data_IF_380824604229
#
_entry.id   IF_380824604229
#
_cell.length_a   1.000
_cell.length_b   1.000
_cell.length_c   1.000
_cell.angle_alpha   90.00
_cell.angle_beta   90.00
_cell.angle_gamma   90.00
#
_symmetry.space_group_name_H-M   'P 1'
#
loop_
_entity.id
_entity.type
_entity.pdbx_description
1 polymer ?
#
# COMPACT_ATOMS: atom_id res chain seq x y z
N UNK A 1 16.75 -0.24 -1.97
CA UNK A 1 16.71 0.81 -2.40
C UNK A 1 16.01 1.39 -3.71
N UNK A 2 15.49 0.56 -4.68
CA UNK A 2 14.62 0.81 -5.90
C UNK A 2 13.52 1.05 -5.81
N UNK A 3 12.97 0.83 -4.34
CA UNK A 3 11.65 1.02 -4.20
C UNK A 3 11.59 2.24 -3.57
N UNK A 4 12.38 2.95 -2.95
CA UNK A 4 12.52 3.95 -2.62
C UNK A 4 12.61 5.38 -3.54
N UNK A 5 13.41 4.56 -4.19
CA UNK A 5 14.00 5.76 -5.51
C UNK A 5 12.18 5.97 -6.38
N UNK A 6 11.57 5.17 -6.11
CA UNK A 6 10.60 5.07 -7.08
C UNK A 6 9.38 5.93 -6.11
N UNK A 7 9.50 5.77 -4.88
CA UNK A 7 8.54 6.71 -4.10
C UNK A 7 8.56 7.88 -4.08
N UNK A 8 10.04 8.38 -3.56
CA UNK A 8 10.08 9.45 -3.57
C UNK A 8 9.93 10.49 -5.65
N UNK A 9 10.06 9.41 -6.55
CA UNK A 9 9.45 10.23 -7.57
C UNK A 9 8.37 10.00 -8.47
N UNK A 10 7.44 9.49 -7.63
CA UNK A 10 5.90 9.21 -7.58
C UNK A 10 5.51 10.61 -6.42
N UNK A 11 6.30 10.83 -5.52
CA UNK A 11 5.72 11.85 -4.60
C UNK A 11 6.24 13.05 -5.06
N UNK A 12 7.05 13.51 -6.10
CA UNK A 12 7.17 14.56 -7.04
C UNK A 12 5.91 14.54 -7.70
N UNK A 13 5.98 13.65 -8.61
CA UNK A 13 4.77 13.88 -9.18
C UNK A 13 3.43 13.90 -8.76
N UNK A 14 3.37 13.54 -7.34
CA UNK A 14 2.09 13.74 -6.76
C UNK A 14 1.97 15.23 -6.77
N UNK A 15 2.82 16.07 -5.88
CA UNK A 15 3.46 17.50 -5.10
C UNK A 15 3.36 18.22 -6.67
N UNK A 16 3.73 17.74 -7.74
CA UNK A 16 3.05 19.03 -9.29
C UNK A 16 1.93 18.81 -9.54
N UNK A 17 0.92 17.58 -9.60
CA UNK A 17 -0.43 17.60 -9.48
C UNK A 17 -1.07 18.40 -9.31
N UNK A 18 -0.82 18.49 -7.78
CA UNK A 18 -1.49 19.25 -6.47
C UNK A 18 -1.13 20.13 -6.39
N UNK A 19 -0.33 20.98 -7.08
CA UNK A 19 0.38 22.26 -7.02
C UNK A 19 -0.94 23.36 -7.18
N UNK A 20 -2.17 23.22 -7.17
CA UNK A 20 -2.95 24.40 -7.57
C UNK A 20 -4.04 23.99 -6.48
N UNK A 21 -4.51 22.98 -5.94
CA UNK A 21 -5.13 22.10 -5.26
C UNK A 21 -5.17 22.55 -3.84
N UNK A 22 -6.18 23.67 -3.01
CA UNK A 22 -5.81 23.95 -1.79
C UNK A 22 -5.95 22.52 -0.45
N UNK A 23 -4.71 22.75 -0.15
CA UNK A 23 -4.82 21.36 1.14
C UNK A 23 -6.18 20.86 1.38
N UNK A 24 -6.85 21.81 1.85
CA UNK A 24 -8.31 21.45 2.27
C UNK A 24 -9.22 20.69 1.51
N UNK A 25 -8.90 20.45 -0.35
CA UNK A 25 -9.66 20.12 -1.05
C UNK A 25 -9.08 18.49 -1.57
N UNK A 26 -7.95 17.99 -0.93
CA UNK A 26 -7.42 16.88 -0.68
C UNK A 26 -8.27 15.98 -0.73
N UNK A 27 -8.56 15.29 -1.62
CA UNK A 27 -9.54 13.69 -1.35
C UNK A 27 -8.75 12.63 -0.58
N UNK A 28 -7.93 12.89 -0.47
CA UNK A 28 -7.02 11.82 -0.31
C UNK A 28 -6.17 12.39 1.02
N UNK A 29 -5.49 12.15 2.38
CA UNK A 29 -4.68 12.37 3.49
C UNK A 29 -3.64 11.06 3.60
N UNK A 30 -3.78 10.45 2.26
CA UNK A 30 -2.87 8.74 2.76
C UNK A 30 -3.45 8.26 4.11
N UNK A 31 -1.91 8.11 4.78
CA UNK A 31 -2.20 7.33 6.51
C UNK A 31 -2.79 8.50 7.27
N UNK A 32 -2.92 9.83 7.02
CA UNK A 32 -3.73 10.48 7.68
C UNK A 32 -4.94 10.60 7.50
N UNK A 33 -5.41 9.90 7.04
CA UNK A 33 -6.70 9.62 6.18
C UNK A 33 -7.50 8.22 7.76
N UNK A 34 -6.93 7.87 8.13
CA UNK A 34 -6.95 7.08 8.70
C UNK A 34 -7.84 7.33 10.22
N UNK A 35 -9.00 6.25 10.40
CA UNK A 35 -10.12 6.72 11.88
C UNK A 35 -9.19 6.86 12.93
N UNK A 36 -9.24 8.24 13.99
CA UNK A 36 -8.60 8.34 15.00
C UNK A 36 -8.68 7.56 16.15
N UNK A 37 -7.28 7.01 16.33
CA UNK A 37 -6.80 5.40 16.63
C UNK A 37 -7.54 5.32 18.15
N UNK A 38 -8.04 6.68 19.21
CA UNK A 38 -8.32 6.36 20.17
C UNK A 38 -9.89 5.71 20.17
N UNK A 39 -10.54 6.35 19.51
CA UNK A 39 -11.72 5.97 18.75
C UNK A 39 -12.23 4.53 17.90
N UNK A 40 -10.68 4.18 17.22
CA UNK A 40 -10.70 2.83 16.66
C UNK A 40 -10.65 1.49 17.75
N UNK A 41 -9.29 2.12 18.79
CA UNK A 41 -8.94 1.43 19.84
C UNK A 41 -10.55 1.31 20.90
N UNK A 42 -11.12 2.16 21.19
CA UNK A 42 -12.14 1.73 22.35
C UNK A 42 -13.10 1.29 21.43
N UNK A 43 -13.44 1.27 20.12
CA UNK A 43 -14.48 0.03 19.44
C UNK A 43 -14.10 -0.75 19.56
N UNK A 44 -12.37 -1.29 19.09
CA UNK A 44 -12.67 -2.29 18.31
C UNK A 44 -12.03 -3.34 19.35
N UNK A 45 -11.56 -2.63 20.96
CA UNK A 45 -10.81 -3.22 21.92
C UNK A 45 -12.56 -4.26 22.45
N UNK A 46 -13.28 -3.98 22.21
CA UNK A 46 -14.57 -5.03 22.94
C UNK A 46 -14.55 -6.10 21.75
N UNK A 47 -14.32 -6.29 20.95
CA UNK A 47 -14.86 -7.49 19.65
C UNK A 47 -13.24 -8.55 19.26
N UNK A 48 -11.81 -7.11 19.06
CA UNK A 48 -11.02 -7.79 17.88
C UNK A 48 -9.96 -7.18 19.04
N UNK A 49 -8.82 -7.84 18.54
CA UNK A 49 -7.32 -8.36 19.17
C UNK A 49 -6.86 -7.13 18.39
N UNK A 50 -6.69 -5.90 19.13
CA UNK A 50 -5.91 -5.01 18.08
C UNK A 50 -4.70 -4.54 18.71
N UNK A 51 -3.45 -4.70 17.39
CA UNK A 51 -2.40 -4.34 17.36
C UNK A 51 -2.41 -3.13 17.43
N UNK A 52 -1.35 -2.08 17.61
CA UNK A 52 -0.76 -1.05 16.94
C UNK A 52 -0.38 -1.43 15.60
N UNK A 53 -0.43 -2.19 14.70
CA UNK A 53 0.79 -2.58 14.05
C UNK A 53 -0.15 -2.52 12.61
N UNK A 54 0.51 -1.63 11.63
CA UNK A 54 -0.22 -2.01 10.10
C UNK A 54 -0.36 -2.94 9.64
N UNK A 55 0.79 -3.87 9.78
CA UNK A 55 0.81 -5.26 9.09
C UNK A 55 0.95 -6.03 10.19
N UNK A 56 -0.16 -7.25 10.40
CA UNK A 56 -0.31 -8.02 11.48
C UNK A 56 0.60 -9.67 11.56
N UNK A 57 0.56 -10.22 12.19
CA UNK A 57 1.08 -11.34 11.92
C UNK A 57 0.02 -12.35 11.93
N UNK A 58 -0.34 -13.19 11.01
CA UNK A 58 -1.49 -14.22 10.48
C UNK A 58 -1.27 -15.47 11.85
N UNK A 59 -2.59 -15.45 12.70
CA UNK A 59 -3.18 -16.12 13.90
C UNK A 59 -2.67 -17.98 13.27
N UNK A 60 -1.76 -18.46 14.40
CA UNK A 60 -0.87 -19.91 13.77
C UNK A 60 -0.26 -19.92 12.92
N UNK A 61 0.23 -18.85 11.98
CA UNK A 61 1.45 -18.46 11.00
C UNK A 61 2.71 -17.45 11.08
N UNK A 62 3.51 -18.16 12.44
CA UNK A 62 4.69 -16.94 12.49
C UNK A 62 4.88 -16.53 12.03
N UNK A 63 5.66 -16.78 11.23
CA UNK A 63 5.91 -16.74 9.65
C UNK A 63 5.26 -15.63 8.73
N UNK A 64 4.01 -15.32 8.63
CA UNK A 64 3.19 -15.47 7.79
C UNK A 64 2.59 -13.42 8.62
N UNK A 65 2.74 -12.70 7.85
CA UNK A 65 2.23 -11.44 7.95
C UNK A 65 1.36 -10.81 7.34
N UNK A 66 0.21 -9.68 7.22
CA UNK A 66 -0.81 -9.82 6.20
C UNK A 66 -1.32 -8.09 6.73
N UNK A 67 -1.28 -7.19 5.69
CA UNK A 67 -1.54 -5.69 5.84
C UNK A 67 -2.89 -5.72 5.07
N UNK A 68 -3.43 -4.52 5.30
CA UNK A 68 -4.40 -4.30 4.33
C UNK A 68 -4.40 -2.22 4.37
N UNK A 69 -4.27 -2.20 2.85
CA UNK A 69 -4.71 -0.63 2.59
C UNK A 69 -5.25 0.04 1.63
N UNK A 70 -5.94 1.37 1.51
CA UNK A 70 -6.83 1.40 0.91
C UNK A 70 -6.74 2.66 0.63
N UNK A 71 -6.35 3.64 -0.62
CA UNK A 71 -6.21 4.69 -1.05
C UNK A 71 -7.57 5.50 -2.17
N UNK A 72 -7.72 7.00 -2.24
CA UNK A 72 -8.92 7.24 -3.51
C UNK A 72 -8.21 7.74 -3.86
N UNK A 73 -8.31 8.02 -5.31
CA UNK A 73 -7.63 8.89 -6.08
C UNK A 73 -6.71 9.97 -5.66
N UNK A 74 -5.75 10.21 -6.21
CA UNK A 74 -4.74 11.43 -5.74
C UNK A 74 -4.24 11.82 -6.88
N UNK A 75 -4.21 11.22 -8.28
CA UNK A 75 -3.87 11.49 -9.00
C UNK A 75 -4.72 11.29 -10.62
N UNK A 76 -5.34 12.12 -11.44
CA UNK A 76 -5.92 11.16 -12.73
C UNK A 76 -5.64 10.70 -13.39
N UNK A 77 -4.48 10.11 -13.72
CA UNK A 77 -3.80 8.99 -14.45
C UNK A 77 -4.22 7.68 -13.61
N UNK A 78 -4.81 6.81 -14.54
CA UNK A 78 -5.40 5.65 -13.74
C UNK A 78 -4.09 4.79 -13.72
N UNK A 79 -3.02 4.73 -14.43
CA UNK A 79 -1.71 3.68 -14.54
C UNK A 79 -1.05 4.15 -13.37
N UNK A 80 -0.96 5.46 -12.93
CA UNK A 80 -0.04 6.07 -11.83
C UNK A 80 -0.53 5.75 -10.59
N UNK A 81 -2.18 5.84 -10.55
CA UNK A 81 -2.61 5.48 -9.34
C UNK A 81 -2.17 4.11 -8.77
N UNK A 82 -2.48 3.24 -9.73
CA UNK A 82 -1.93 1.69 -9.81
C UNK A 82 -0.68 1.21 -9.08
N UNK A 83 0.50 2.28 -9.71
CA UNK A 83 1.68 2.69 -9.04
C UNK A 83 1.90 2.59 -7.33
N UNK A 84 1.14 4.06 -7.41
CA UNK A 84 0.80 4.72 -5.55
C UNK A 84 0.47 3.24 -4.68
N UNK A 85 -1.04 3.08 -5.27
CA UNK A 85 -1.37 2.17 -4.63
C UNK A 85 -0.58 0.78 -4.12
N UNK A 86 -0.28 0.27 -4.87
CA UNK A 86 0.44 -0.88 -4.54
C UNK A 86 1.68 -0.09 -4.22
N UNK A 87 2.90 0.99 -3.98
CA UNK A 87 3.67 1.02 -3.33
C UNK A 87 3.23 1.07 -1.89
N UNK A 88 2.07 1.87 -1.53
CA UNK A 88 1.32 2.34 -0.02
C UNK A 88 1.47 0.95 -0.08
N UNK A 89 0.18 -0.35 -0.28
CA UNK A 89 0.39 -1.46 0.29
C UNK A 89 1.33 -2.21 0.99
N UNK A 90 2.92 -2.14 0.12
CA UNK A 90 3.87 -3.23 0.21
C UNK A 90 4.56 -2.84 1.54
N UNK A 91 4.30 -1.42 1.54
CA UNK A 91 5.30 -0.40 2.59
C UNK A 91 5.38 -1.15 3.87
N UNK A 92 4.08 -1.59 4.62
CA UNK A 92 3.83 -1.96 6.10
C UNK A 92 4.46 -3.72 6.05
N UNK A 93 4.50 -4.32 4.96
CA UNK A 93 5.12 -5.67 4.74
C UNK A 93 6.35 -5.94 4.94
N UNK A 94 6.74 -4.63 4.04
CA UNK A 94 8.27 -4.09 3.96
C UNK A 94 9.15 -4.04 5.44
N UNK A 95 8.24 -3.02 6.44
CA UNK A 95 8.71 -1.96 7.50
C UNK A 95 8.50 -3.95 8.48
N UNK A 96 7.90 -4.93 8.36
CA UNK A 96 7.96 -5.38 9.51
C UNK A 96 9.21 -6.58 8.69
N UNK A 97 10.15 -6.25 7.79
CA UNK A 97 11.05 -7.43 7.46
C UNK A 97 10.64 -8.37 6.65
N UNK A 98 9.59 -8.68 5.77
CA UNK A 98 8.71 -10.08 4.77
C UNK A 98 9.13 -10.10 3.55
N UNK A 99 9.19 -10.89 3.19
CA UNK A 99 9.25 -11.15 1.35
C UNK A 99 7.52 -11.14 0.91
N UNK A 100 7.27 -10.53 0.41
CA UNK A 100 5.74 -10.70 -0.57
C UNK A 100 5.83 -11.68 -0.98
N UNK A 101 4.38 -12.47 -0.56
CA UNK A 101 3.82 -14.19 -1.36
C UNK A 101 2.89 -13.25 -2.24
N UNK A 102 2.25 -12.93 -2.20
CA UNK A 102 0.38 -12.55 -2.44
C UNK A 102 -0.54 -11.08 -2.47
N UNK A 103 -0.91 -10.80 -3.15
CA UNK A 103 -1.72 -9.41 -3.37
C UNK A 103 -3.02 -9.70 -3.84
N UNK A 104 -4.03 -9.29 -3.00
CA UNK A 104 -5.56 -9.19 -3.32
C UNK A 104 -6.01 -7.74 -3.63
N UNK A 105 -6.30 -7.56 -4.59
CA UNK A 105 -7.00 -5.96 -5.29
C UNK A 105 -8.32 -5.71 -4.98
N UNK A 106 -8.78 -4.70 -4.29
CA UNK A 106 -10.06 -3.81 -4.34
C UNK A 106 -9.96 -2.58 -4.80
N UNK A 107 -10.94 -2.83 -5.66
CA UNK A 107 -11.09 -1.81 -6.63
C UNK A 107 -12.37 -1.12 -6.96
N UNK A 108 -12.73 -0.17 -6.87
CA UNK A 108 -14.06 0.69 -7.00
C UNK A 108 -13.61 1.74 -8.27
N UNK A 109 -14.44 1.69 -9.38
CA UNK A 109 -14.43 2.68 -10.54
C UNK A 109 -15.34 3.84 -10.45
N UNK A 110 -15.28 4.95 -10.94
CA UNK A 110 -16.79 5.91 -10.97
C UNK A 110 -17.51 5.08 -11.50
N UNK A 111 -18.62 5.24 -11.77
CA UNK A 111 -19.72 5.56 -12.69
C UNK A 111 -19.66 6.05 -14.04
N UNK A 112 -18.91 4.86 -15.36
CA UNK A 112 -18.73 5.59 -16.55
C UNK A 112 -19.30 4.47 -17.71
N UNK A 113 -19.05 4.70 -18.50
CA UNK A 113 -18.95 3.50 -19.59
C UNK A 113 -18.50 2.50 -19.76
N UNK A 114 -18.53 1.49 -20.72
CA UNK A 114 -18.04 0.14 -20.23
C UNK A 114 -16.67 0.10 -20.53
N UNK A 115 -16.69 1.20 -21.89
CA UNK A 115 -15.35 1.23 -22.12
C UNK A 115 -14.01 2.22 -21.60
N UNK A 116 -14.34 3.20 -21.06
CA UNK A 116 -13.93 4.13 -20.02
C UNK A 116 -13.65 2.80 -18.98
N UNK A 117 -14.36 2.21 -18.44
CA UNK A 117 -14.08 1.61 -17.44
C UNK A 117 -12.91 0.27 -17.48
N UNK A 118 -13.32 -0.51 -19.01
CA UNK A 118 -12.16 -0.96 -18.71
C UNK A 118 -10.92 -0.64 -18.97
N UNK A 119 -10.98 0.27 -19.96
CA UNK A 119 -9.10 1.22 -20.25
C UNK A 119 -8.93 1.56 -19.17
N UNK A 120 -9.64 1.97 -17.66
CA UNK A 120 -9.25 2.35 -16.76
C UNK A 120 -8.31 1.51 -15.84
N UNK A 121 -9.79 0.10 -15.74
CA UNK A 121 -9.05 -1.11 -15.32
C UNK A 121 -7.56 -1.38 -15.30
N UNK A 122 -7.41 -1.84 -16.84
CA UNK A 122 -6.36 -2.23 -17.96
C UNK A 122 -5.18 -1.64 -16.88
N UNK A 123 -5.23 -0.16 -16.73
CA UNK A 123 -4.40 1.12 -17.02
C UNK A 123 -3.67 0.49 -15.02
N UNK A 124 -4.67 0.42 -14.12
CA UNK A 124 -4.70 0.62 -12.70
C UNK A 124 -4.19 -0.88 -12.67
N UNK A 125 -4.41 -1.46 -12.88
CA UNK A 125 -3.62 -3.17 -12.90
C UNK A 125 -2.79 -3.37 -13.92
N UNK A 126 -2.01 -2.67 -14.62
CA UNK A 126 -0.59 -2.36 -15.31
C UNK A 126 0.19 -1.79 -14.48
N UNK A 127 -0.67 -0.62 -13.80
CA UNK A 127 0.87 -0.02 -12.89
C UNK A 127 1.02 -0.65 -11.99
N UNK A 128 -0.26 -1.06 -11.10
CA UNK A 128 0.26 -1.82 -9.88
C UNK A 128 1.02 -3.31 -9.85
N UNK A 129 0.49 -4.09 -11.19
CA UNK A 129 1.28 -5.16 -11.54
C UNK A 129 2.89 -5.09 -11.99
N UNK A 130 3.16 -3.55 -12.58
CA UNK A 130 4.78 -3.67 -12.85
C UNK A 130 5.20 -3.38 -11.04
N UNK A 131 4.88 -2.91 -10.08
CA UNK A 131 5.30 -2.81 -8.41
C UNK A 131 5.09 -4.11 -8.65
N UNK A 132 4.32 -4.81 -8.33
CA UNK A 132 4.20 -6.06 -7.20
C UNK A 132 5.06 -6.67 -8.40
N UNK A 133 5.26 -6.97 -9.63
CA UNK A 133 6.78 -8.11 -10.09
C UNK A 133 7.85 -7.15 -9.61
N UNK A 134 7.88 -6.14 -9.44
CA UNK A 134 9.57 -5.66 -8.98
C UNK A 134 9.56 -6.47 -7.63
N UNK A 135 8.59 -6.14 -6.71
CA UNK A 135 8.86 -6.65 -5.59
C UNK A 135 8.73 -8.04 -5.47
N UNK A 136 8.45 -8.74 -6.34
CA UNK A 136 8.86 -10.24 -6.81
C UNK A 136 7.64 -11.01 -5.90
N UNK A 137 6.54 -10.03 -6.01
CA UNK A 137 4.88 -10.88 -5.99
C UNK A 137 4.34 -10.61 -7.29
N UNK A 138 2.74 -11.10 -7.20
CA UNK A 138 1.87 -10.60 -8.71
C UNK A 138 0.95 -10.70 -7.69
N UNK A 139 -0.59 -9.68 -8.65
CA UNK A 139 -1.35 -9.61 -7.76
C UNK A 139 -2.31 -11.25 -8.50
N UNK A 140 -2.86 -11.60 -7.76
CA UNK A 140 -3.62 -13.02 -7.22
C UNK A 140 -4.66 -12.93 -7.67
N UNK A 141 -5.68 -12.28 -7.25
CA UNK A 141 -7.04 -12.05 -7.45
C UNK A 141 -7.31 -10.70 -6.66
N UNK A 142 -8.99 -10.76 -6.70
CA UNK A 142 -9.39 -9.17 -5.67
C UNK A 142 -10.71 -9.35 -6.14
N UNK A 143 -11.14 -7.75 -5.86
CA UNK A 143 -12.40 -7.42 -5.99
C UNK A 143 -12.76 -6.06 -7.04
N UNK A 144 -13.70 -6.47 -7.37
CA UNK A 144 -14.01 -4.96 -8.57
C UNK A 144 -15.43 -4.62 -8.39
N UNK A 145 -15.58 -3.46 -8.55
CA UNK A 145 -17.06 -2.68 -8.60
C UNK A 145 -16.81 -1.95 -9.07
N UNK A 146 -18.14 -0.98 -9.57
CA UNK A 146 -18.61 0.14 -10.09
C UNK A 146 -19.25 0.69 -9.19
N UNK A 147 -18.89 2.11 -8.46
CA UNK A 147 -19.56 3.17 -7.38
C UNK A 147 -20.34 3.86 -7.95
N UNK A 148 -20.99 4.80 -6.79
CA UNK A 148 -21.39 6.34 -7.46
C UNK A 148 -20.51 7.43 -7.21
N UNK A 149 -19.49 7.06 -6.48
CA UNK A 149 -18.37 8.30 -6.49
C UNK A 149 -17.62 8.55 -7.29
N UNK A 150 -16.99 9.76 -7.29
CA UNK A 150 -16.55 10.08 -8.90
C UNK A 150 -15.09 10.07 -8.63
N UNK A 151 -14.72 9.71 -7.62
CA UNK A 151 -13.32 8.97 -7.74
C UNK A 151 -12.80 7.46 -7.67
N UNK A 152 -11.97 7.07 -8.46
CA UNK A 152 -11.45 5.98 -7.98
C UNK A 152 -11.19 5.28 -7.14
N UNK A 153 -11.53 4.47 -5.45
CA UNK A 153 -10.65 4.13 -4.79
C UNK A 153 -10.17 2.44 -5.10
N UNK A 154 -8.91 2.51 -4.21
CA UNK A 154 -8.09 1.43 -5.21
C UNK A 154 -7.49 0.68 -3.48
N UNK A 155 -7.16 0.04 -3.11
CA UNK A 155 -6.41 -1.16 -2.21
C UNK A 155 -5.93 -2.04 -2.41
N UNK A 156 -5.11 -2.36 -1.33
CA UNK A 156 -4.25 -4.15 -1.83
C UNK A 156 -4.43 -4.75 -0.48
N UNK A 157 -4.73 -6.00 -0.43
CA UNK A 157 -5.02 -7.02 1.27
C UNK A 157 -3.11 -7.67 0.60
N UNK A 158 -2.24 -7.86 1.44
CA UNK A 158 -1.11 -8.09 0.70
C UNK A 158 -0.85 -9.42 2.22
N UNK A 159 0.00 -10.28 1.91
CA UNK A 159 0.68 -11.24 2.75
C UNK A 159 2.07 -11.27 2.40
N UNK A 160 2.89 -10.98 3.17
CA UNK A 160 4.25 -11.18 3.31
C UNK A 160 5.00 -12.56 4.33
N UNK A 161 5.77 -13.28 4.21
CA UNK A 161 6.28 -13.99 4.89
C UNK A 161 8.34 -13.31 5.08
N UNK A 162 8.38 -13.50 6.61
CA UNK A 162 9.34 -13.14 7.48
C UNK A 162 10.35 -13.35 6.63
N UNK A 163 11.44 -12.64 6.57
CA UNK A 163 12.73 -13.01 6.19
C UNK A 163 13.58 -13.96 7.29
N UNK A 164 14.08 -14.81 7.49
CA UNK A 164 14.98 -14.92 8.54
C UNK A 164 16.55 -14.08 8.53
N UNK A 165 16.29 -13.36 10.07
CA UNK A 165 17.67 -12.44 10.29
C UNK A 165 18.95 -13.35 10.16
N UNK A 166 19.75 -13.36 9.23
CA UNK A 166 20.93 -13.63 9.58
C UNK A 166 22.01 -13.37 10.63
N UNK A 167 21.87 -13.76 11.36
CA UNK A 167 23.14 -13.02 12.76
C UNK A 167 24.31 -12.13 12.17
N UNK A 168 25.03 -13.24 11.33
CA UNK A 168 25.90 -12.58 10.89
C UNK A 168 26.19 -11.07 10.25
N UNK A 169 25.06 -10.67 9.49
CA UNK A 169 24.36 -9.35 9.02
C UNK A 169 24.56 -8.25 10.08
N UNK A 170 24.15 -8.52 11.07
CA UNK A 170 23.37 -7.61 12.43
C UNK A 170 24.69 -7.29 12.94
N UNK A 171 25.76 -8.30 12.91
CA UNK A 171 26.93 -8.41 13.88
C UNK A 171 27.89 -7.48 12.82
N UNK A 172 28.02 -7.55 11.74
CA UNK A 172 28.82 -6.72 10.68
C UNK A 172 28.24 -5.17 10.79
N UNK A 173 26.70 -5.25 10.92
CA UNK A 173 26.15 -3.41 11.16
C UNK A 173 27.08 -2.48 12.19
N UNK A 174 26.61 -3.19 13.52
CA UNK A 174 26.98 -2.79 14.50
C UNK A 174 28.40 -3.13 14.87
N UNK A 175 29.48 -3.49 13.92
CA UNK A 175 30.38 -3.12 13.71
C UNK A 175 31.21 -1.34 13.10
N UNK A 176 30.67 -1.69 12.04
CA UNK A 176 30.35 -0.49 11.12
C UNK A 176 29.58 0.77 11.69
N UNK A 177 28.94 0.86 12.65
CA UNK A 177 28.41 1.62 13.83
C UNK A 177 29.12 2.06 14.92
N UNK A 178 30.08 1.65 15.01
CA UNK A 178 31.07 1.31 16.73
C UNK A 178 32.23 2.36 15.31
N UNK A 179 32.68 1.64 14.50
CA UNK A 179 33.73 2.64 13.57
C UNK A 179 33.73 4.26 13.08
N UNK A 180 32.20 4.53 13.48
CA UNK A 180 31.69 5.71 12.61
C UNK A 180 31.57 6.88 14.11
N UNK A 181 31.44 6.29 15.29
CA UNK A 181 30.75 6.81 16.92
C UNK A 181 32.47 7.52 17.75
#
# INVERSE_FOLDING_TARGET
>A
NYIFRNLLKIFDVIIQDNKNIPSYQMQCRGCAAKVDFNSLKTTLSKEIITTSEDAININNYPKLYQSVDMISSIVSDPYLLGKIAANHAISDIIAVNSKLISALMILQLPYSNSKINSRDLEQVISGASEVFKLAGCSISGGHTMVGKDKDPVIGFSVIGEKKSVNKKNLNQISLELKEVS
#
